data_IF_378515513779
#
_entry.id   IF_378515513779
#
_cell.length_a   1.000
_cell.length_b   1.000
_cell.length_c   1.000
_cell.angle_alpha   90.00
_cell.angle_beta   90.00
_cell.angle_gamma   90.00
#
_symmetry.space_group_name_H-M   'P 1'
#
loop_
_entity.id
_entity.type
_entity.pdbx_description
1 polymer ?
#
# COMPACT_ATOMS: atom_id res chain seq x y z
N UNK A 1 -11.62 -13.42 -12.14
CA UNK A 1 -9.84 -12.72 -11.75
C UNK A 1 -10.66 -11.45 -11.08
N UNK A 2 -9.62 -11.10 -9.72
CA UNK A 2 -9.73 -10.11 -9.53
C UNK A 2 -8.69 -9.29 -9.20
N UNK A 3 -8.62 -8.07 -9.27
CA UNK A 3 -7.88 -7.31 -9.65
C UNK A 3 -7.98 -5.78 -8.66
N UNK A 4 -7.08 -5.76 -7.08
CA UNK A 4 -7.63 -5.07 -6.26
C UNK A 4 -6.32 -3.76 -5.91
N UNK A 5 -6.91 -2.56 -5.85
CA UNK A 5 -6.37 -1.62 -6.03
C UNK A 5 -6.92 -0.81 -4.75
N UNK A 6 -5.59 0.14 -3.58
CA UNK A 6 -5.69 0.45 -2.87
C UNK A 6 -6.50 2.27 -3.01
N UNK A 7 -7.35 2.60 -2.90
CA UNK A 7 -7.64 3.94 -2.77
C UNK A 7 -6.43 5.00 -2.47
N UNK A 8 -6.12 6.33 -2.62
CA UNK A 8 -5.22 7.34 -2.31
C UNK A 8 -5.84 8.28 -2.47
N UNK A 9 -4.90 9.82 -2.61
CA UNK A 9 -5.80 10.96 -2.86
C UNK A 9 -6.34 10.98 -4.10
N UNK A 10 -7.70 11.86 -3.56
CA UNK A 10 -8.23 12.04 -4.84
C UNK A 10 -9.26 10.52 -5.62
N UNK A 11 -8.86 10.28 -6.78
CA UNK A 11 -9.46 9.14 -7.59
C UNK A 11 -8.26 8.17 -8.06
N UNK A 12 -6.74 8.40 -7.19
CA UNK A 12 -6.05 7.55 -7.46
C UNK A 12 -6.08 5.87 -6.83
N UNK A 13 -6.12 4.87 -7.47
CA UNK A 13 -5.61 3.75 -7.20
C UNK A 13 -4.57 2.88 -7.29
N UNK A 14 -3.99 2.28 -6.07
CA UNK A 14 -2.30 1.70 -5.94
C UNK A 14 -2.67 0.31 -6.07
N UNK A 15 -2.06 -0.13 -7.20
CA UNK A 15 -2.37 -1.60 -7.46
C UNK A 15 -1.16 -2.54 -6.09
N UNK A 16 -2.53 -3.13 -5.99
CA UNK A 16 -1.98 -4.24 -4.88
C UNK A 16 -1.68 -6.00 -5.03
N UNK A 17 -2.54 -6.47 -6.16
CA UNK A 17 -2.33 -7.59 -6.81
C UNK A 17 -3.34 -8.66 -7.46
N UNK A 18 -3.22 -8.96 -8.38
CA UNK A 18 -3.96 -10.46 -8.83
C UNK A 18 -4.65 -11.39 -8.11
N UNK A 19 -6.04 -11.80 -7.99
CA UNK A 19 -6.07 -12.84 -7.33
C UNK A 19 -7.02 -13.90 -8.31
N UNK A 20 -7.29 -15.15 -7.88
CA UNK A 20 -8.30 -15.79 -8.79
C UNK A 20 -9.20 -16.25 -7.68
N UNK A 21 -10.67 -16.57 -8.21
CA UNK A 21 -11.89 -17.06 -7.30
C UNK A 21 -11.59 -18.71 -7.20
N UNK A 22 -11.22 -19.20 -5.54
CA UNK A 22 -10.88 -20.15 -6.08
C UNK A 22 -12.17 -20.61 -5.13
N UNK A 23 -13.03 -20.56 -4.97
CA UNK A 23 -14.58 -21.07 -4.38
C UNK A 23 -15.42 -20.36 -4.04
N UNK A 24 -16.54 -20.24 -3.63
CA UNK A 24 -17.73 -19.75 -2.75
C UNK A 24 -18.20 -20.40 -1.52
N UNK A 25 -18.47 -19.86 -0.25
CA UNK A 25 -19.11 -20.12 0.55
C UNK A 25 -20.33 -18.98 0.88
N UNK A 26 -21.39 -19.24 1.55
CA UNK A 26 -22.68 -18.38 2.28
C UNK A 26 -21.67 -17.78 3.07
N UNK A 27 -22.15 -16.49 2.95
CA UNK A 27 -21.65 -15.41 4.48
C UNK A 27 -22.49 -15.96 5.59
N UNK A 28 -21.50 -16.39 6.37
CA UNK A 28 -22.19 -16.15 8.03
C UNK A 28 -21.34 -15.52 8.66
N UNK A 29 -22.13 -14.22 9.56
CA UNK A 29 -21.86 -12.67 9.94
C UNK A 29 -20.42 -13.90 10.89
N UNK A 30 -20.55 -14.35 11.54
CA UNK A 30 -20.27 -15.08 13.19
C UNK A 30 -18.70 -15.79 12.69
N UNK A 31 -18.16 -15.87 11.37
CA UNK A 31 -16.59 -16.00 10.53
C UNK A 31 -15.84 -15.04 10.41
N UNK A 32 -16.30 -14.03 10.81
CA UNK A 32 -15.76 -12.66 10.39
C UNK A 32 -15.22 -12.20 11.95
N UNK A 33 -13.82 -11.10 12.06
CA UNK A 33 -13.61 -10.76 12.87
C UNK A 33 -14.49 -9.40 13.42
N UNK A 34 -14.57 -9.33 14.74
CA UNK A 34 -15.49 -8.35 15.55
C UNK A 34 -14.43 -6.77 15.15
N UNK A 35 -14.96 -6.11 14.28
CA UNK A 35 -15.12 -4.89 13.90
C UNK A 35 -15.23 -4.98 11.91
N UNK A 36 -15.04 -6.10 11.82
CA UNK A 36 -15.38 -6.27 10.39
C UNK A 36 -17.11 -5.74 9.60
N UNK A 37 -17.23 -4.17 9.07
CA UNK A 37 -18.37 -4.05 8.50
C UNK A 37 -18.59 -4.49 7.40
N UNK A 38 -19.76 -5.07 7.46
CA UNK A 38 -20.04 -5.24 6.03
C UNK A 38 -20.91 -4.55 5.41
N UNK A 39 -21.61 -4.18 4.19
CA UNK A 39 -21.95 -3.39 3.60
C UNK A 39 -23.78 -3.60 3.92
N UNK A 40 -24.23 -2.49 4.27
CA UNK A 40 -25.71 -2.27 4.27
C UNK A 40 -26.54 -3.19 3.73
N UNK A 41 -25.89 -3.97 2.58
CA UNK A 41 -26.65 -4.70 1.82
C UNK A 41 -27.13 -6.15 2.31
N UNK A 42 -25.14 -6.39 2.86
CA UNK A 42 -24.71 -8.19 3.10
C UNK A 42 -25.94 -8.87 4.21
N UNK A 43 -26.33 -10.27 3.72
CA UNK A 43 -27.12 -10.49 4.31
C UNK A 43 -26.67 -12.32 4.39
N UNK A 44 -27.03 -13.01 5.33
CA UNK A 44 -26.82 -14.90 5.34
C UNK A 44 -27.16 -15.18 4.17
N UNK A 45 -28.66 -14.88 3.94
CA UNK A 45 -29.60 -15.46 3.09
C UNK A 45 -28.82 -15.29 1.63
N UNK A 46 -28.39 -14.32 1.36
CA UNK A 46 -28.14 -13.41 -0.25
C UNK A 46 -27.00 -13.03 0.11
N UNK A 47 -26.07 -13.06 0.75
CA UNK A 47 -24.58 -12.75 0.54
C UNK A 47 -23.69 -14.06 0.24
N UNK A 48 -22.62 -14.33 -0.57
CA UNK A 48 -21.41 -15.29 -0.66
C UNK A 48 -20.17 -14.11 -0.62
N UNK A 49 -19.28 -15.11 0.17
CA UNK A 49 -18.07 -15.08 0.59
C UNK A 49 -17.47 -16.01 -0.56
N UNK A 50 -16.14 -15.37 -1.60
CA UNK A 50 -15.61 -15.56 -2.14
C UNK A 50 -14.14 -15.81 -1.57
N UNK A 51 -13.52 -17.07 -1.78
CA UNK A 51 -12.38 -17.74 -1.70
C UNK A 51 -10.91 -16.73 -2.27
N UNK A 52 -10.41 -16.08 -2.60
CA UNK A 52 -9.29 -15.12 -3.44
C UNK A 52 -7.65 -15.71 -2.74
N UNK A 53 -7.48 -16.80 -3.81
CA UNK A 53 -6.06 -16.92 -4.01
C UNK A 53 -5.46 -16.53 -4.78
N UNK A 54 -4.24 -15.72 -3.96
CA UNK A 54 -2.96 -14.90 -4.41
C UNK A 54 -2.28 -15.48 -6.12
N UNK A 55 -1.88 -14.75 -7.16
CA UNK A 55 -1.61 -14.57 -8.14
C UNK A 55 0.00 -14.45 -7.99
N UNK A 56 0.76 -14.53 -8.94
CA UNK A 56 1.96 -13.86 -9.59
C UNK A 56 1.94 -12.72 -10.50
N UNK A 57 0.82 -12.74 -10.81
CA UNK A 57 0.60 -11.31 -12.33
C UNK A 57 0.52 -10.56 -11.58
N UNK A 58 1.73 -9.66 -12.78
CA UNK A 58 1.90 -8.54 -12.17
C UNK A 58 2.93 -8.15 -10.83
N UNK A 59 2.90 -9.19 -10.05
CA UNK A 59 3.95 -8.73 -8.45
C UNK A 59 4.77 -7.44 -8.76
N UNK A 60 5.16 -7.73 -9.92
CA UNK A 60 6.51 -6.34 -9.74
C UNK A 60 5.70 -5.03 -10.07
N UNK A 61 4.52 -4.90 -10.32
CA UNK A 61 3.90 -3.76 -10.42
C UNK A 61 2.99 -3.45 -9.05
N UNK A 62 3.18 -4.87 -7.96
CA UNK A 62 2.83 -4.08 -6.62
C UNK A 62 3.32 -2.72 -5.95
N UNK A 63 2.49 -2.02 -5.55
CA UNK A 63 2.61 -0.66 -4.94
C UNK A 63 3.72 0.55 -6.21
N UNK A 64 3.56 0.17 -7.27
CA UNK A 64 4.18 0.77 -8.25
C UNK A 64 3.34 1.86 -9.39
N UNK A 65 2.23 0.85 -9.88
CA UNK A 65 1.28 0.75 -10.70
C UNK A 65 0.22 1.82 -10.30
N UNK A 66 0.00 3.34 -10.64
CA UNK A 66 -1.04 3.80 -10.57
C UNK A 66 -1.82 4.33 -11.17
N UNK A 67 -3.19 4.19 -11.14
CA UNK A 67 -4.20 4.25 -12.28
C UNK A 67 -5.14 5.37 -11.75
N UNK A 68 -6.08 6.15 -12.48
CA UNK A 68 -7.26 7.12 -12.09
C UNK A 68 -8.41 5.64 -12.25
N UNK A 69 -9.06 5.99 -10.76
CA UNK A 69 -10.29 4.84 -11.01
C UNK A 69 -11.17 5.69 -11.57
N UNK A 70 -11.12 6.66 -12.21
CA UNK A 70 -12.10 7.47 -12.73
C UNK A 70 -13.44 8.09 -11.57
N UNK A 71 -14.47 8.51 -12.12
CA UNK A 71 -15.69 9.45 -11.40
C UNK A 71 -16.21 8.83 -10.82
N UNK A 72 -16.04 7.09 -10.99
CA UNK A 72 -16.79 6.30 -10.25
C UNK A 72 -16.55 6.02 -8.82
N UNK A 73 -15.52 6.67 -8.03
CA UNK A 73 -15.19 6.50 -7.06
C UNK A 73 -15.85 6.71 -5.78
N UNK A 74 -17.31 6.00 -5.81
CA UNK A 74 -18.37 5.42 -5.01
C UNK A 74 -18.53 4.20 -5.29
N UNK A 75 -18.41 3.84 -6.50
CA UNK A 75 -18.22 2.39 -6.85
C UNK A 75 -16.94 1.50 -6.70
N UNK A 76 -16.53 0.69 -5.24
CA UNK A 76 -15.27 0.46 -4.94
C UNK A 76 -14.87 -1.17 -5.77
N UNK A 77 -15.70 -1.44 -6.47
CA UNK A 77 -16.10 -2.92 -7.42
C UNK A 77 -16.29 -2.46 -8.69
N UNK A 78 -15.47 -2.70 -10.34
CA UNK A 78 -15.86 -2.18 -11.11
C UNK A 78 -15.62 -3.60 -12.29
N UNK A 79 -16.34 -3.39 -13.31
CA UNK A 79 -16.36 -4.76 -14.35
C UNK A 79 -14.12 -4.15 -14.81
N UNK A 80 -13.91 -5.61 -14.81
CA UNK A 80 -12.24 -5.43 -15.40
C UNK A 80 -11.63 -5.06 -16.64
N UNK A 81 -13.17 -5.15 -17.69
CA UNK A 81 -13.16 -4.51 -18.63
C UNK A 81 -12.92 -2.62 -19.08
N UNK A 82 -13.14 -2.50 -17.60
CA UNK A 82 -13.75 -0.88 -17.64
C UNK A 82 -12.09 -0.44 -17.52
N UNK A 83 -11.62 0.22 -19.16
CA UNK A 83 -10.59 0.66 -19.36
C UNK A 83 -9.87 2.24 -18.20
N UNK A 84 -8.59 1.73 -18.06
CA UNK A 84 -7.88 2.63 -17.08
C UNK A 84 -6.93 3.21 -17.18
N UNK A 85 -7.10 4.43 -16.88
CA UNK A 85 -5.65 5.71 -17.17
C UNK A 85 -4.28 5.12 -16.34
N UNK A 86 -3.80 4.89 -16.86
CA UNK A 86 -1.93 4.46 -15.96
C UNK A 86 -1.67 5.77 -15.82
N UNK A 87 -1.51 6.33 -14.45
CA UNK A 87 -1.06 7.82 -14.32
C UNK A 87 0.99 7.84 -13.86
N UNK A 88 1.31 6.46 -13.20
CA UNK A 88 2.20 6.73 -12.87
C UNK A 88 2.70 4.92 -12.81
N UNK A 89 4.33 4.69 -13.02
CA UNK A 89 4.27 3.24 -12.51
C UNK A 89 5.88 3.88 -11.98
N UNK A 90 5.41 3.57 -10.51
CA UNK A 90 6.70 4.02 -9.59
C UNK A 90 8.07 3.22 -9.71
N UNK A 91 9.11 3.56 -9.90
CA UNK A 91 9.94 2.84 -9.47
C UNK A 91 10.22 1.06 -8.74
N UNK A 92 10.90 0.66 -9.05
CA UNK A 92 10.69 -0.84 -8.45
C UNK A 92 11.64 -0.65 -6.72
N UNK A 93 10.95 -1.48 -5.68
CA UNK A 93 11.33 -1.07 -4.57
C UNK A 93 13.22 -1.36 -4.50
N UNK A 94 13.27 -2.47 -5.07
CA UNK A 94 14.97 -2.65 -5.00
C UNK A 94 15.72 -1.40 -5.92
N UNK A 95 14.99 -0.45 -6.46
CA UNK A 95 15.71 0.73 -6.74
C UNK A 95 16.00 1.99 -5.91
N UNK A 96 15.29 1.65 -4.14
CA UNK A 96 15.76 2.28 -3.17
C UNK A 96 16.64 1.64 -2.41
N UNK A 97 17.96 1.43 -2.89
CA UNK A 97 18.95 0.82 -2.37
C UNK A 97 19.57 2.50 -1.55
N UNK A 98 19.79 1.94 0.19
CA UNK A 98 20.94 2.69 0.74
C UNK A 98 22.10 3.17 0.18
N UNK A 99 22.07 4.52 -0.21
CA UNK A 99 23.26 4.89 -1.05
C UNK A 99 24.58 5.13 0.47
N UNK A 100 24.34 6.12 0.67
CA UNK A 100 25.31 7.02 1.93
C UNK A 100 24.17 7.80 2.46
N UNK A 101 24.39 7.98 3.78
CA UNK A 101 23.84 8.38 5.25
C UNK A 101 23.86 10.18 4.91
N UNK A 102 25.15 10.75 3.83
CA UNK A 102 24.78 11.97 3.46
C UNK A 102 24.05 12.35 2.52
N UNK A 103 23.54 11.34 1.87
CA UNK A 103 22.33 11.43 0.56
C UNK A 103 21.05 10.99 0.76
N UNK A 104 20.89 10.37 2.38
CA UNK A 104 19.27 9.98 2.28
C UNK A 104 18.13 11.41 1.98
N UNK A 105 17.54 10.58 1.43
CA UNK A 105 16.19 12.09 1.07
C UNK A 105 15.16 10.81 0.91
N UNK A 106 13.98 10.94 1.90
CA UNK A 106 13.15 10.14 1.49
C UNK A 106 11.87 11.08 1.56
N UNK A 107 10.89 10.52 0.89
CA UNK A 107 9.37 10.93 1.39
C UNK A 107 8.77 10.90 2.06
N UNK A 108 7.80 10.77 2.95
CA UNK A 108 7.31 10.31 3.63
C UNK A 108 6.44 8.80 3.20
N UNK A 109 6.29 8.91 2.72
CA UNK A 109 5.70 7.03 2.16
C UNK A 109 6.12 6.53 1.90
N UNK A 110 8.17 7.31 1.35
CA UNK A 110 8.90 5.85 1.42
C UNK A 110 9.40 5.66 2.51
N UNK A 111 9.80 6.51 3.40
CA UNK A 111 9.85 6.81 4.88
C UNK A 111 9.11 5.16 5.70
N UNK A 112 7.76 5.64 5.60
CA UNK A 112 7.09 4.99 5.69
C UNK A 112 6.65 3.43 5.43
N UNK A 113 6.75 3.03 4.41
CA UNK A 113 7.07 1.79 3.62
C UNK A 113 8.21 1.20 4.29
N UNK A 114 9.36 2.14 4.43
CA UNK A 114 10.57 1.21 5.25
C UNK A 114 10.04 0.77 6.66
N UNK A 115 9.52 1.22 7.44
CA UNK A 115 9.14 1.43 8.72
C UNK A 115 8.05 0.31 8.74
N UNK A 116 7.00 0.58 7.86
CA UNK A 116 6.73 -0.78 7.88
C UNK A 116 6.42 -2.14 7.44
N UNK A 117 6.99 -2.48 6.21
CA UNK A 117 7.87 -3.27 5.69
C UNK A 117 9.56 -3.49 6.02
N UNK A 118 9.94 -3.57 7.20
CA UNK A 118 11.41 -4.03 7.63
C UNK A 118 11.54 -5.33 6.48
N UNK A 119 11.01 -6.38 6.44
CA UNK A 119 11.62 -7.39 5.88
C UNK A 119 11.94 -7.40 4.27
N UNK A 120 11.29 -6.13 3.87
CA UNK A 120 11.59 -6.00 1.86
C UNK A 120 13.04 -4.88 2.23
N UNK A 121 12.86 -3.99 3.09
CA UNK A 121 13.68 -2.77 3.51
C UNK A 121 14.68 -3.41 4.19
N UNK A 122 15.30 -4.44 4.80
CA UNK A 122 15.99 -5.10 5.49
C UNK A 122 17.63 -4.24 5.88
N UNK A 123 18.13 -3.82 4.68
CA UNK A 123 19.03 -2.95 4.59
C UNK A 123 18.98 -1.61 4.89
N UNK A 124 18.26 -0.87 4.99
CA UNK A 124 17.72 0.22 5.13
C UNK A 124 17.36 0.54 6.71
N UNK A 125 17.06 -0.81 7.46
CA UNK A 125 16.58 -0.97 8.86
C UNK A 125 17.96 -1.37 9.44
N UNK A 126 18.78 -2.19 8.78
CA UNK A 126 20.14 -2.65 9.28
C UNK A 126 21.06 -0.66 9.48
N UNK A 127 20.73 0.30 8.51
CA UNK A 127 21.54 1.04 8.20
C UNK A 127 21.16 2.31 9.09
N UNK A 128 19.99 2.46 9.31
CA UNK A 128 19.38 3.70 10.00
C UNK A 128 19.73 3.35 11.30
N UNK A 129 18.90 2.22 11.94
CA UNK A 129 19.12 1.65 13.59
C UNK A 129 20.90 1.21 14.17
N UNK A 130 21.29 1.21 12.93
CA UNK A 130 22.87 0.97 13.55
C UNK A 130 23.68 2.97 13.51
N UNK A 131 23.28 3.37 13.13
CA UNK A 131 23.66 5.45 13.34
C UNK A 131 23.03 6.05 14.41
N UNK A 132 23.78 6.33 15.02
CA UNK A 132 23.04 7.89 15.66
C UNK A 132 23.50 9.31 14.58
N UNK A 133 21.96 10.25 14.99
CA UNK A 133 22.24 10.89 14.03
C UNK A 133 21.47 12.48 14.23
N UNK A 134 21.41 13.70 13.04
CA UNK A 134 20.39 14.39 13.55
C UNK A 134 19.63 14.38 11.98
N UNK A 135 18.25 14.43 12.03
CA UNK A 135 17.34 14.71 10.70
C UNK A 135 16.80 16.05 11.20
N UNK A 136 16.62 16.26 9.63
CA UNK A 136 15.76 17.18 9.24
C UNK A 136 13.76 16.37 8.67
N UNK A 137 12.86 17.19 8.86
CA UNK A 137 11.71 16.44 8.42
C UNK A 137 11.28 17.90 7.51
N UNK A 138 10.83 17.98 6.54
CA UNK A 138 10.25 18.81 5.60
C UNK A 138 8.87 19.03 5.71
N UNK A 139 7.63 19.97 5.92
CA UNK A 139 6.43 19.78 5.50
C UNK A 139 6.53 20.77 4.38
N UNK A 140 6.29 20.04 3.16
CA UNK A 140 6.54 20.35 1.62
C UNK A 140 5.09 21.43 1.37
N UNK A 141 4.17 21.34 2.32
CA UNK A 141 2.45 21.70 2.18
C UNK A 141 2.76 23.27 2.96
N UNK A 142 3.94 23.59 3.75
CA UNK A 142 3.98 24.73 4.77
C UNK A 142 5.48 25.28 4.75
N UNK A 143 5.92 24.54 4.41
CA UNK A 143 7.82 24.85 4.11
C UNK A 143 8.14 24.94 5.58
N UNK A 144 7.44 24.47 6.65
CA UNK A 144 8.03 24.29 7.95
C UNK A 144 8.89 23.02 8.26
N UNK A 145 9.89 23.13 8.86
CA UNK A 145 11.36 22.41 9.89
C UNK A 145 10.96 21.66 11.04
N UNK A 146 11.68 20.76 11.28
CA UNK A 146 11.68 19.93 12.41
C UNK A 146 12.98 19.17 12.15
N UNK A 147 13.50 19.52 12.88
CA UNK A 147 15.07 18.87 13.44
C UNK A 147 15.26 18.18 14.79
N UNK A 148 15.34 17.03 14.31
CA UNK A 148 15.05 16.32 15.55
C UNK A 148 16.15 15.17 15.60
N UNK A 149 16.95 14.46 16.58
CA UNK A 149 17.85 13.60 16.54
C UNK A 149 17.91 11.90 17.14
N UNK A 150 18.75 10.85 16.38
CA UNK A 150 18.45 9.49 16.90
C UNK A 150 19.64 8.93 17.45
N UNK A 151 19.65 8.60 18.93
CA UNK A 151 20.89 7.96 19.65
C UNK A 151 20.97 6.65 18.99
N UNK A 152 20.95 6.15 18.14
CA UNK A 152 21.21 5.08 17.68
C UNK A 152 21.07 3.57 18.00
N UNK A 153 20.37 3.65 20.00
CA UNK A 153 20.01 2.40 20.16
C UNK A 153 18.72 2.10 20.26
N UNK A 154 17.65 2.49 20.04
CA UNK A 154 16.45 2.61 19.93
C UNK A 154 15.51 3.96 20.10
N UNK A 155 16.39 4.42 19.34
CA UNK A 155 15.40 5.85 18.76
C UNK A 155 14.93 5.99 17.02
#
# INVERSE_FOLDING_TARGET
MVISFLGTEGTNGVFQGCYRIGGSKPYIRAQFPEGFIPDSGMTEEKSVVYELVKTDLLTDMKDRLVIDWGKGTINWCQNGTTEKEVLEIRPAMSEISFTSYDRVLLSFETLHKIVYNKAAYKEWEEKLSAVAGVYLITDTKTGKHYVGSASGEQG
#
